data_IF_759465635815
#
_entry.id   IF_759465635815
#
_cell.length_a   1.000
_cell.length_b   1.000
_cell.length_c   1.000
_cell.angle_alpha   90.00
_cell.angle_beta   90.00
_cell.angle_gamma   90.00
#
_symmetry.space_group_name_H-M   'P 1'
#
loop_
_entity.id
_entity.type
_entity.pdbx_description
1 polymer ?
#
# COMPACT_ATOMS: atom_id res chain seq x y z
N UNK A 1 -1.50 -14.86 -29.67
CA UNK A 1 -1.18 -13.91 -28.12
C UNK A 1 -0.18 -12.92 -27.91
N UNK A 2 1.14 -13.03 -28.53
CA UNK A 2 2.28 -12.27 -28.12
C UNK A 2 2.66 -11.00 -28.94
N UNK A 3 1.18 -10.81 -30.09
CA UNK A 3 1.36 -9.06 -30.39
C UNK A 3 0.55 -8.41 -29.38
N UNK A 4 -0.28 -8.78 -28.71
CA UNK A 4 -1.12 -8.02 -27.66
C UNK A 4 -0.52 -7.33 -26.30
N UNK A 5 0.79 -8.03 -25.87
CA UNK A 5 1.42 -8.13 -24.85
C UNK A 5 1.96 -6.46 -24.86
N UNK A 6 2.98 -6.02 -26.01
CA UNK A 6 3.54 -4.63 -25.44
C UNK A 6 2.55 -3.85 -25.77
N UNK A 7 1.43 -3.84 -26.01
CA UNK A 7 -0.04 -2.80 -26.64
C UNK A 7 -0.63 -3.03 -25.18
N UNK A 8 -0.92 -4.03 -24.41
CA UNK A 8 -1.04 -3.77 -22.89
C UNK A 8 -0.37 -3.24 -21.80
N UNK A 9 1.29 -3.59 -22.24
CA UNK A 9 1.98 -2.88 -21.27
C UNK A 9 2.00 -1.48 -21.22
N UNK A 10 2.15 -0.29 -22.53
CA UNK A 10 1.88 0.30 -22.93
C UNK A 10 0.36 1.55 -22.46
N UNK A 11 -0.95 0.31 -22.43
CA UNK A 11 -1.98 1.00 -22.09
C UNK A 11 -2.04 1.03 -20.34
N UNK A 12 -1.13 0.08 -19.66
CA UNK A 12 -1.57 -0.36 -18.49
C UNK A 12 -0.46 0.53 -18.03
N UNK A 13 0.48 1.42 -18.47
CA UNK A 13 1.64 1.93 -18.28
C UNK A 13 0.89 3.55 -17.92
N UNK A 14 -0.09 4.31 -19.09
CA UNK A 14 -0.66 5.24 -19.20
C UNK A 14 -2.08 5.63 -18.96
N UNK A 15 -2.88 4.82 -18.42
CA UNK A 15 -4.10 4.53 -17.63
C UNK A 15 -4.41 4.61 -16.48
N UNK A 16 -4.32 4.94 -15.58
CA UNK A 16 -4.70 4.97 -14.54
C UNK A 16 -6.16 4.18 -13.92
N UNK A 17 -6.76 4.31 -15.10
CA UNK A 17 -8.25 3.58 -14.49
C UNK A 17 -8.11 2.22 -15.07
N UNK A 18 -7.39 1.92 -16.15
CA UNK A 18 -7.31 0.37 -16.71
C UNK A 18 -6.28 -0.10 -15.15
N UNK A 19 -5.19 0.52 -14.69
CA UNK A 19 -4.31 -0.19 -13.68
C UNK A 19 -5.12 -0.30 -12.37
N UNK A 20 -6.16 0.38 -12.04
CA UNK A 20 -6.58 0.52 -10.72
C UNK A 20 -7.36 -0.43 -10.92
N UNK A 21 -8.62 -1.00 -12.20
CA UNK A 21 -9.05 -2.21 -12.39
C UNK A 21 -8.26 -3.24 -12.07
N UNK A 22 -7.01 -3.58 -12.74
CA UNK A 22 -5.76 -4.32 -13.03
C UNK A 22 -5.63 -5.03 -11.06
N UNK A 23 -5.36 -4.04 -10.84
CA UNK A 23 -4.85 -3.90 -9.56
C UNK A 23 -5.89 -4.58 -8.22
N UNK A 24 -7.27 -4.30 -8.83
CA UNK A 24 -8.42 -4.70 -7.71
C UNK A 24 -8.85 -5.95 -7.97
N UNK A 25 -8.75 -6.46 -9.26
CA UNK A 25 -8.74 -7.68 -9.83
C UNK A 25 -7.44 -8.82 -9.33
N UNK A 26 -6.74 -8.39 -9.01
CA UNK A 26 -5.15 -9.04 -8.73
C UNK A 26 -5.24 -9.60 -7.37
N UNK A 27 -5.87 -8.74 -6.39
CA UNK A 27 -6.73 -9.52 -4.87
C UNK A 27 -7.58 -10.90 -5.19
N UNK A 28 -8.48 -10.86 -5.91
CA UNK A 28 -9.27 -12.03 -6.31
C UNK A 28 -8.63 -13.19 -6.94
N UNK A 29 -8.09 -12.78 -7.83
CA UNK A 29 -7.00 -13.75 -8.90
C UNK A 29 -5.83 -14.38 -7.91
N UNK A 30 -5.24 -13.51 -6.85
CA UNK A 30 -4.51 -14.01 -5.67
C UNK A 30 -4.61 -14.60 -4.70
N UNK A 31 -5.70 -14.83 -4.41
CA UNK A 31 -6.13 -15.34 -3.62
C UNK A 31 -6.34 -16.54 -3.20
N UNK A 32 -6.75 -17.98 -2.77
CA UNK A 32 -6.77 -19.15 -2.54
C UNK A 32 -8.44 -19.21 -3.15
N UNK A 33 -8.57 -20.69 -3.54
CA UNK A 33 -9.57 -20.52 -3.62
C UNK A 33 -10.60 -20.94 -2.08
N UNK A 34 -11.61 -20.11 -1.46
CA UNK A 34 -12.37 -19.99 -0.06
C UNK A 34 -11.54 -19.78 1.01
N UNK A 35 -10.23 -19.12 0.67
CA UNK A 35 -10.02 -17.95 1.53
C UNK A 35 -10.54 -16.21 1.51
N UNK A 36 -10.81 -15.64 2.16
CA UNK A 36 -11.33 -14.47 2.31
C UNK A 36 -10.26 -13.35 2.44
N UNK A 37 -8.96 -13.80 3.29
CA UNK A 37 -7.60 -13.30 3.03
C UNK A 37 -6.57 -13.65 1.93
N UNK A 38 -5.88 -12.59 1.58
CA UNK A 38 -4.52 -12.82 0.94
C UNK A 38 -3.36 -13.23 1.41
N UNK A 39 -2.40 -14.29 1.54
CA UNK A 39 -1.39 -14.61 1.91
C UNK A 39 -0.37 -13.12 2.07
N UNK A 40 0.66 -13.25 2.86
CA UNK A 40 1.14 -11.98 3.13
C UNK A 40 2.39 -12.15 2.35
N UNK A 41 3.25 -12.77 2.27
CA UNK A 41 4.14 -13.04 1.20
C UNK A 41 3.71 -13.44 -0.23
N UNK A 42 2.61 -13.77 -0.78
CA UNK A 42 1.86 -13.61 -2.13
C UNK A 42 1.59 -11.91 -2.50
N UNK A 43 0.98 -11.44 -1.51
CA UNK A 43 0.36 -9.81 -1.59
C UNK A 43 1.47 -9.05 -1.55
N UNK A 44 2.98 -9.51 -0.83
CA UNK A 44 4.30 -8.60 -0.88
C UNK A 44 4.86 -9.20 -2.43
N UNK A 45 4.62 -9.96 -3.21
CA UNK A 45 5.49 -10.36 -4.38
C UNK A 45 4.54 -9.72 -5.73
N UNK A 46 2.95 -9.57 -5.51
CA UNK A 46 2.52 -8.76 -6.45
C UNK A 46 2.90 -7.16 -5.81
N UNK A 47 2.66 -6.74 -4.88
CA UNK A 47 3.23 -5.43 -4.92
C UNK A 47 4.31 -5.29 -5.18
N UNK A 48 5.17 -5.69 -5.13
CA UNK A 48 6.85 -5.42 -6.03
C UNK A 48 6.50 -5.83 -7.09
N UNK A 49 5.37 -6.18 -7.92
CA UNK A 49 5.16 -6.40 -8.99
C UNK A 49 4.47 -5.04 -9.66
N UNK A 50 3.33 -4.85 -9.03
CA UNK A 50 2.56 -3.82 -9.49
C UNK A 50 3.10 -1.89 -9.37
N UNK A 51 3.84 -2.22 -7.93
CA UNK A 51 4.73 -0.78 -7.74
C UNK A 51 5.91 -1.26 -8.04
N UNK A 52 6.55 -1.34 -9.49
CA UNK A 52 7.62 -1.09 -9.27
C UNK A 52 8.18 0.18 -10.01
N UNK A 53 7.56 0.81 -10.24
CA UNK A 53 7.45 2.14 -10.55
C UNK A 53 6.18 3.50 -10.13
N UNK A 54 6.20 2.77 -8.56
CA UNK A 54 4.89 3.69 -8.34
C UNK A 54 5.05 3.41 -6.80
N UNK A 55 5.08 3.92 -5.73
CA UNK A 55 5.53 4.05 -4.44
C UNK A 55 6.93 3.53 -3.81
N UNK A 56 7.91 4.39 -5.12
CA UNK A 56 8.92 3.95 -4.64
C UNK A 56 9.77 4.20 -3.70
N UNK A 57 9.54 5.45 -2.81
CA UNK A 57 10.04 5.53 -1.53
C UNK A 57 9.41 4.84 -0.48
N UNK A 58 8.45 4.19 -0.70
CA UNK A 58 8.00 3.84 0.81
C UNK A 58 7.49 2.10 0.48
N UNK A 59 7.71 1.59 -0.80
CA UNK A 59 7.81 0.07 -0.98
C UNK A 59 8.35 -0.82 -0.35
N UNK A 60 9.67 -0.52 -0.09
CA UNK A 60 10.64 -1.00 0.43
C UNK A 60 10.36 -1.29 2.12
N UNK A 61 9.98 -0.03 3.03
CA UNK A 61 9.78 -0.02 4.51
C UNK A 61 8.22 -0.67 4.32
N UNK A 62 7.46 -0.52 3.70
CA UNK A 62 6.33 -1.33 3.80
C UNK A 62 6.28 -2.78 4.11
N UNK A 63 7.23 -3.27 2.65
CA UNK A 63 7.44 -4.67 2.70
C UNK A 63 8.17 -5.04 4.41
N UNK A 64 9.29 -4.02 5.12
CA UNK A 64 9.79 -4.70 5.88
C UNK A 64 9.06 -4.52 6.92
N UNK A 65 7.95 -3.41 7.10
CA UNK A 65 6.85 -3.34 8.12
C UNK A 65 6.08 -4.93 8.03
N UNK A 66 5.57 -5.42 6.78
CA UNK A 66 4.71 -6.46 6.67
C UNK A 66 5.60 -7.92 7.77
N UNK A 67 6.57 -7.93 7.04
CA UNK A 67 7.42 -9.23 7.28
C UNK A 67 8.19 -9.02 8.87
N UNK A 68 8.26 -7.67 9.48
CA UNK A 68 8.82 -7.59 10.60
C UNK A 68 8.32 -7.53 12.05
N UNK A 69 6.82 -6.81 11.84
CA UNK A 69 6.03 -6.13 12.57
C UNK A 69 4.60 -6.98 12.27
N UNK A 70 4.01 -6.56 10.95
CA UNK A 70 2.85 -7.28 10.95
C UNK A 70 2.35 -8.67 10.95
N UNK A 71 2.98 -9.15 10.20
CA UNK A 71 3.03 -10.89 10.20
C UNK A 71 1.56 -11.57 9.53
N UNK A 72 0.69 -10.95 9.22
CA UNK A 72 -0.50 -11.57 9.66
C UNK A 72 -0.82 -11.45 7.59
N UNK A 73 -2.00 -11.78 7.43
CA UNK A 73 -2.92 -12.03 5.96
C UNK A 73 -3.75 -10.84 5.24
N UNK A 74 -3.45 -9.95 4.28
CA UNK A 74 -3.88 -8.83 3.73
C UNK A 74 -5.58 -9.10 3.62
N UNK A 75 -6.24 -8.53 4.31
CA UNK A 75 -7.65 -8.26 4.21
C UNK A 75 -7.96 -7.10 2.82
N UNK A 76 -8.72 -8.07 1.98
CA UNK A 76 -9.55 -7.09 1.20
C UNK A 76 -9.87 -5.53 1.03
N UNK A 77 -10.09 -4.79 1.78
CA UNK A 77 -10.30 -3.69 2.93
C UNK A 77 -8.55 -3.02 2.55
N UNK A 78 -8.12 -3.47 3.20
CA UNK A 78 -6.81 -2.95 3.49
C UNK A 78 -6.16 -3.08 1.57
N UNK A 79 -5.90 -4.35 1.23
CA UNK A 79 -5.48 -4.29 -0.06
C UNK A 79 -6.06 -3.02 -1.20
N UNK A 80 -7.80 -2.89 -0.90
CA UNK A 80 -8.14 -2.17 -1.87
C UNK A 80 -8.07 -0.52 -1.69
N UNK A 81 -7.79 -0.36 -0.28
CA UNK A 81 -7.39 1.19 0.25
C UNK A 81 -5.96 1.25 0.06
N UNK A 82 -4.70 0.47 0.03
CA UNK A 82 -3.54 0.89 -0.63
C UNK A 82 -3.36 1.48 -1.60
N UNK A 83 -4.54 1.31 -3.32
CA UNK A 83 -4.32 1.68 -4.08
C UNK A 83 -4.22 3.31 -3.73
N UNK A 84 -5.10 3.84 -3.17
CA UNK A 84 -5.09 4.96 -3.39
C UNK A 84 -4.45 5.67 -2.07
N UNK A 85 -3.77 4.85 -1.36
CA UNK A 85 -2.92 5.35 0.09
C UNK A 85 -1.20 5.52 -0.62
N UNK A 86 -0.94 4.70 -2.31
CA UNK A 86 -0.22 4.69 -2.79
C UNK A 86 0.13 6.06 -3.49
N UNK A 87 -1.29 6.40 -4.24
CA UNK A 87 -1.19 8.01 -4.79
C UNK A 87 -1.49 8.85 -3.45
N UNK A 88 -1.47 8.72 -2.32
CA UNK A 88 -1.07 9.70 -1.52
C UNK A 88 0.44 9.68 -1.06
N UNK A 89 1.01 8.49 -1.08
CA UNK A 89 2.32 9.05 -0.70
C UNK A 89 3.27 9.35 -2.02
N UNK A 90 3.00 9.09 -3.13
CA UNK A 90 3.34 9.39 -3.79
C UNK A 90 3.50 11.22 -4.04
N UNK A 91 2.61 12.17 -3.73
CA UNK A 91 2.03 13.30 -3.13
C UNK A 91 3.30 13.69 -2.34
N UNK A 92 3.30 13.09 -1.33
CA UNK A 92 3.82 13.23 0.19
C UNK A 92 4.42 12.32 0.76
N UNK A 93 5.94 11.81 0.12
CA UNK A 93 6.83 10.99 0.42
C UNK A 93 7.41 10.52 1.49
N UNK A 94 7.41 11.95 2.64
CA UNK A 94 7.45 11.69 4.15
C UNK A 94 6.18 11.36 4.93
N UNK A 95 5.28 10.65 4.09
CA UNK A 95 4.15 10.97 4.90
C UNK A 95 3.58 12.22 5.85
N UNK A 96 4.13 13.38 5.40
CA UNK A 96 3.97 13.92 6.85
C UNK A 96 2.61 15.06 7.00
N UNK A 97 1.78 14.70 5.93
CA UNK A 97 0.08 15.29 6.18
C UNK A 97 -0.80 13.83 5.82
N UNK A 98 -0.01 12.87 6.81
CA UNK A 98 -1.32 11.70 6.92
C UNK A 98 -1.81 12.15 8.29
N UNK A 99 -3.60 11.68 8.31
CA UNK A 99 -3.96 11.82 9.23
C UNK A 99 -4.09 10.60 9.87
N UNK A 100 -4.10 10.25 10.89
CA UNK A 100 -4.48 9.21 11.75
C UNK A 100 -5.28 8.74 11.82
N UNK A 101 -6.52 9.43 12.19
CA UNK A 101 -7.51 9.25 12.45
C UNK A 101 -8.51 9.39 11.12
N UNK A 102 -8.07 9.09 10.28
CA UNK A 102 -8.53 9.34 8.83
C UNK A 102 -9.71 7.69 8.71
N UNK A 103 -10.13 7.82 7.80
CA UNK A 103 -11.34 6.72 7.30
C UNK A 103 -9.97 5.49 7.02
N UNK A 104 -8.64 5.66 7.25
CA UNK A 104 -7.87 4.41 6.27
C UNK A 104 -8.14 2.55 7.19
N UNK A 105 -7.76 2.05 7.06
CA UNK A 105 -7.20 0.74 7.90
C UNK A 105 -6.15 0.98 8.85
N UNK A 106 -6.67 0.24 9.65
CA UNK A 106 -5.33 0.87 11.33
C UNK A 106 -3.60 -0.02 10.66
N UNK A 107 -3.90 -0.87 9.61
CA UNK A 107 -2.12 -1.29 8.97
C UNK A 107 -1.90 -0.22 8.42
N UNK A 108 -2.63 0.49 8.35
CA UNK A 108 -1.48 1.48 7.00
C UNK A 108 -1.75 2.73 8.25
N UNK A 109 -1.69 3.38 9.60
CA UNK A 109 -1.54 3.63 10.19
C UNK A 109 -0.55 3.43 11.14
N UNK A 110 -0.36 1.90 11.68
CA UNK A 110 0.66 1.68 11.97
C UNK A 110 1.78 1.67 10.85
N UNK A 111 1.72 1.23 9.48
CA UNK A 111 3.03 1.44 8.58
C UNK A 111 3.10 2.72 8.89
N UNK A 112 2.39 3.75 8.79
CA UNK A 112 2.89 5.51 8.72
C UNK A 112 3.73 5.84 9.70
N UNK A 113 3.12 5.10 11.47
CA UNK A 113 3.77 5.25 12.56
C UNK A 113 5.41 4.67 12.21
N UNK A 114 5.60 3.66 11.53
CA UNK A 114 6.54 2.96 11.49
C UNK A 114 7.71 3.42 10.43
N UNK A 115 7.32 4.15 9.54
CA UNK A 115 7.67 5.03 8.49
C UNK A 115 8.28 6.18 9.14
N UNK A 116 7.39 7.03 10.19
CA UNK A 116 7.84 7.59 10.33
C UNK A 116 9.27 8.13 11.68
N UNK A 117 9.10 6.62 11.90
CA UNK A 117 9.91 6.54 13.35
C UNK A 117 11.54 6.46 12.73
N UNK A 118 10.93 5.43 11.36
CA UNK A 118 12.60 4.66 10.66
C UNK A 118 13.08 6.03 10.04
N UNK A 119 12.46 6.85 9.71
CA UNK A 119 12.74 7.82 8.59
C UNK A 119 13.20 9.17 9.96
N UNK A 120 12.78 9.41 10.68
CA UNK A 120 12.58 10.17 11.66
C UNK A 120 11.76 11.54 10.97
N UNK A 121 10.97 11.41 10.76
CA UNK A 121 9.96 12.28 10.61
C UNK A 121 8.35 12.29 11.24
N UNK A 122 8.62 11.86 12.67
CA UNK A 122 7.91 11.67 13.66
C UNK A 122 7.06 13.46 13.56
N UNK A 123 5.84 13.13 13.67
CA UNK A 123 5.37 14.71 13.70
C UNK A 123 5.50 14.92 15.52
N UNK A 124 6.05 16.21 15.81
CA UNK A 124 6.34 16.68 17.02
C UNK A 124 5.41 16.35 18.22
N UNK A 125 5.32 15.27 19.50
CA UNK A 125 4.49 15.05 20.23
C UNK A 125 3.73 15.97 20.17
N UNK A 126 2.04 15.89 20.21
CA UNK A 126 0.97 16.45 20.45
C UNK A 126 1.00 16.65 22.01
N UNK A 127 1.60 17.85 22.76
CA UNK A 127 1.38 18.10 23.91
C UNK A 127 -0.24 18.07 24.30
N UNK A 128 -0.07 16.93 25.18
CA UNK A 128 -1.66 16.63 25.70
C UNK A 128 -2.33 17.92 26.08
N UNK A 129 -3.25 18.05 25.35
CA UNK A 129 -3.79 19.82 25.94
C UNK A 129 -5.08 19.14 27.22
N UNK A 130 -3.87 19.29 27.99
CA UNK A 130 -4.61 18.91 29.57
C UNK A 130 -5.86 19.94 29.64
N UNK A 131 -7.06 19.41 29.24
CA UNK A 131 -8.00 20.06 29.67
C UNK A 131 -8.40 19.81 30.99
N UNK A 132 -7.79 21.04 31.85
CA UNK A 132 -8.44 21.46 32.86
C UNK A 132 -9.85 21.90 33.08
#
# INVERSE_FOLDING_TARGET
>A
MRAKVPALRISFTNDEATFKKVYLFTYNFARSPNQRSLQMDTAIEYWKLLFTHRFQKNLEDWIEFLENEYKKSIAKDTWNCMYDFVQFADKDPELRSYDVDGAWPSILDDFVQFSRKKNGTEPPPQEEMDTS
#
